data_IF_511695901105
#
_entry.id   IF_511695901105
#
_cell.length_a   1.000
_cell.length_b   1.000
_cell.length_c   1.000
_cell.angle_alpha   90.00
_cell.angle_beta   90.00
_cell.angle_gamma   90.00
#
_symmetry.space_group_name_H-M   'P 1'
#
loop_
_entity.id
_entity.type
_entity.pdbx_description
1 polymer ?
#
# COMPACT_ATOMS: atom_id res chain seq x y z
N UNK A 1 -6.05 13.19 70.89
CA UNK A 1 -6.63 12.92 72.02
C UNK A 1 -8.31 12.39 71.51
N UNK A 2 -8.11 11.55 72.12
CA UNK A 2 -9.09 10.94 73.15
C UNK A 2 -11.01 11.10 72.97
N UNK A 3 -11.31 10.07 72.77
CA UNK A 3 -11.69 9.23 73.35
C UNK A 3 -13.67 9.18 73.35
N UNK A 4 -14.20 8.08 73.02
CA UNK A 4 -15.02 7.06 73.74
C UNK A 4 -16.42 7.38 74.21
N UNK A 5 -17.05 5.84 73.28
CA UNK A 5 -18.02 5.28 74.57
C UNK A 5 -19.53 5.79 74.36
N UNK A 6 -20.38 5.13 74.43
CA UNK A 6 -21.03 3.98 74.54
C UNK A 6 -22.72 4.11 74.68
N UNK A 7 -23.49 2.69 74.82
CA UNK A 7 -24.52 2.03 76.00
C UNK A 7 -25.94 2.16 75.62
N UNK A 8 -25.81 1.09 74.65
CA UNK A 8 -27.18 -0.20 75.26
C UNK A 8 -28.33 0.39 75.35
N UNK A 9 -29.21 -0.59 74.86
CA UNK A 9 -29.93 -1.63 74.99
C UNK A 9 -31.31 -1.49 75.73
N UNK A 10 -32.50 -1.23 74.83
CA UNK A 10 -33.32 -2.77 75.98
C UNK A 10 -34.89 -3.03 74.93
N UNK A 11 -34.55 -4.08 75.36
CA UNK A 11 -36.02 -5.17 74.98
C UNK A 11 -37.41 -4.86 74.65
N UNK A 12 -38.31 -5.44 73.49
CA UNK A 12 -39.69 -5.73 73.78
C UNK A 12 -39.92 -6.16 72.64
N UNK A 13 -40.32 -7.63 73.38
CA UNK A 13 -41.42 -8.41 72.46
C UNK A 13 -42.14 -8.53 71.30
N UNK A 14 -42.52 -9.40 70.47
CA UNK A 14 -43.08 -10.39 69.83
C UNK A 14 -44.32 -9.53 69.23
N UNK A 15 -44.95 -10.18 68.00
CA UNK A 15 -46.19 -10.41 67.43
C UNK A 15 -45.75 -10.93 66.00
N UNK A 16 -46.68 -11.73 65.68
CA UNK A 16 -46.27 -12.24 64.02
C UNK A 16 -47.50 -12.00 63.31
N UNK A 17 -46.74 -10.92 62.37
CA UNK A 17 -47.90 -10.52 61.45
C UNK A 17 -47.25 -11.38 59.75
N UNK A 18 -48.36 -12.74 59.70
CA UNK A 18 -47.98 -13.23 58.39
C UNK A 18 -48.16 -12.02 56.64
N UNK A 19 -47.02 -12.24 56.34
CA UNK A 19 -46.83 -11.33 55.27
C UNK A 19 -47.20 -12.49 54.05
N UNK A 20 -47.72 -12.54 52.91
CA UNK A 20 -48.17 -13.39 51.82
C UNK A 20 -47.19 -12.94 51.08
N UNK A 21 -46.51 -13.82 50.89
CA UNK A 21 -45.25 -13.72 49.65
C UNK A 21 -45.62 -13.49 48.20
N UNK A 22 -45.49 -12.60 47.79
CA UNK A 22 -45.73 -12.19 46.48
C UNK A 22 -44.61 -12.46 45.36
N UNK A 23 -44.23 -13.98 45.23
CA UNK A 23 -43.37 -13.73 44.33
C UNK A 23 -43.45 -12.94 42.90
N UNK A 24 -42.65 -12.38 42.83
CA UNK A 24 -41.83 -11.46 41.57
C UNK A 24 -41.00 -12.39 41.00
N UNK A 25 -41.62 -12.98 39.77
CA UNK A 25 -40.46 -14.09 39.09
C UNK A 25 -39.98 -12.29 37.90
N UNK A 26 -38.92 -12.29 38.74
CA UNK A 26 -38.21 -11.41 37.82
C UNK A 26 -37.60 -12.00 36.42
N UNK A 27 -38.51 -12.14 35.48
CA UNK A 27 -38.30 -12.52 34.21
C UNK A 27 -36.77 -11.31 34.03
N UNK A 28 -35.36 -12.48 33.73
CA UNK A 28 -34.17 -12.29 33.14
C UNK A 28 -34.29 -11.97 31.36
N UNK A 29 -34.97 -11.06 30.88
CA UNK A 29 -34.64 -10.88 29.66
C UNK A 29 -33.37 -11.23 28.83
N UNK A 30 -32.78 -12.28 28.35
CA UNK A 30 -31.29 -12.00 27.68
C UNK A 30 -31.10 -11.09 26.74
N UNK A 31 -31.53 -10.17 26.89
CA UNK A 31 -30.89 -8.86 26.14
C UNK A 31 -29.97 -9.84 25.13
N UNK A 32 -30.13 -10.63 24.59
CA UNK A 32 -29.08 -10.96 23.43
C UNK A 32 -28.39 -9.51 22.72
N UNK A 33 -27.35 -9.20 23.20
CA UNK A 33 -26.90 -8.14 22.09
C UNK A 33 -26.44 -8.80 20.98
N UNK A 34 -27.70 -8.17 19.86
CA UNK A 34 -27.03 -7.93 18.45
C UNK A 34 -25.89 -7.27 18.62
N UNK A 35 -24.94 -8.30 18.56
CA UNK A 35 -23.51 -7.23 17.96
C UNK A 35 -23.59 -6.87 16.60
N UNK A 36 -23.80 -5.46 16.33
CA UNK A 36 -24.08 -5.12 15.02
C UNK A 36 -22.31 -5.39 14.55
N UNK A 37 -23.31 -6.19 13.95
CA UNK A 37 -21.80 -6.91 12.54
C UNK A 37 -21.16 -5.60 11.72
N UNK A 38 -20.14 -5.14 12.01
CA UNK A 38 -19.52 -4.18 10.93
C UNK A 38 -19.93 -4.37 9.84
N UNK A 39 -20.31 -3.09 9.27
CA UNK A 39 -20.35 -3.38 7.95
C UNK A 39 -19.74 -3.75 7.25
N UNK A 40 -20.54 -4.69 6.11
CA UNK A 40 -19.34 -5.38 5.14
C UNK A 40 -18.26 -4.29 4.12
N UNK A 41 -16.97 -4.43 4.39
CA UNK A 41 -16.70 -3.94 2.98
C UNK A 41 -17.19 -3.29 2.21
N UNK A 42 -16.81 -2.60 1.52
CA UNK A 42 -18.02 -1.87 -0.19
C UNK A 42 -17.00 -2.92 -1.29
N UNK A 43 -17.49 -3.46 -2.05
CA UNK A 43 -16.64 -4.30 -3.08
C UNK A 43 -16.16 -3.14 -4.08
N UNK A 44 -16.63 -1.61 -3.98
CA UNK A 44 -16.35 -0.60 -5.39
C UNK A 44 -16.22 0.87 -4.00
N UNK A 45 -15.00 1.55 -4.39
CA UNK A 45 -15.21 2.76 -3.74
C UNK A 45 -14.61 3.21 -4.80
N UNK A 46 -15.35 4.62 -5.09
CA UNK A 46 -15.53 5.49 -5.91
C UNK A 46 -15.51 7.12 -5.79
N UNK A 47 -14.47 7.59 -5.59
CA UNK A 47 -14.06 8.88 -5.62
C UNK A 47 -14.23 9.89 -6.30
N UNK A 48 -13.73 11.15 -6.33
CA UNK A 48 -13.82 12.57 -7.25
C UNK A 48 -12.85 13.16 -6.84
N UNK A 49 -11.76 13.64 -7.66
CA UNK A 49 -10.42 14.28 -7.32
C UNK A 49 -10.11 14.51 -8.99
N UNK A 50 -10.41 16.11 -9.42
CA UNK A 50 -10.11 16.33 -10.38
C UNK A 50 -8.60 15.93 -10.75
N UNK A 51 -8.16 15.32 -11.96
CA UNK A 51 -6.46 15.52 -12.30
C UNK A 51 -5.57 14.50 -11.61
N UNK A 52 -5.86 14.10 -10.59
CA UNK A 52 -5.23 13.04 -9.29
C UNK A 52 -4.28 12.06 -10.06
N UNK A 53 -5.14 11.39 -11.57
CA UNK A 53 -4.07 10.19 -11.03
C UNK A 53 -3.21 9.52 -10.69
N UNK A 54 -3.98 8.69 -9.45
CA UNK A 54 -3.15 7.99 -8.73
C UNK A 54 -2.58 6.52 -8.94
N UNK A 55 -1.50 6.25 -8.56
CA UNK A 55 -0.57 5.11 -8.97
C UNK A 55 -0.49 4.32 -7.77
N UNK A 56 -0.13 4.29 -6.84
CA UNK A 56 -0.08 3.89 -5.51
C UNK A 56 -1.21 4.12 -4.48
N UNK A 57 -1.61 2.92 -3.61
CA UNK A 57 -2.77 2.54 -2.88
C UNK A 57 -2.24 1.53 -1.91
N UNK A 58 -2.36 1.77 -0.77
CA UNK A 58 -2.66 1.00 0.77
C UNK A 58 -3.23 1.52 1.76
N UNK A 59 -4.35 0.42 2.00
CA UNK A 59 -5.13 0.45 3.06
C UNK A 59 -4.80 0.69 4.48
N UNK A 60 -5.19 1.47 5.19
CA UNK A 60 -5.00 2.01 6.91
C UNK A 60 -5.50 1.58 7.55
N UNK A 61 -5.79 0.14 8.03
CA UNK A 61 -6.22 -0.26 8.81
C UNK A 61 -6.81 0.76 10.16
N UNK A 62 -5.80 0.78 11.19
CA UNK A 62 -6.42 1.74 12.19
C UNK A 62 -7.07 3.05 12.11
N UNK A 63 -6.92 3.76 10.66
CA UNK A 63 -7.89 5.10 10.33
C UNK A 63 -8.90 4.57 8.89
N UNK A 64 -9.59 3.21 9.07
CA UNK A 64 -10.54 2.63 7.99
C UNK A 64 -10.19 3.50 6.48
N UNK A 65 -9.40 3.68 6.18
CA UNK A 65 -9.30 4.33 5.04
C UNK A 65 -8.40 4.01 4.11
N UNK A 66 -8.52 4.46 2.46
CA UNK A 66 -6.85 3.82 1.56
C UNK A 66 -6.10 5.24 1.43
N UNK A 67 -4.88 4.84 1.68
CA UNK A 67 -3.97 5.86 1.08
C UNK A 67 -3.91 5.98 -0.55
N UNK A 68 -3.49 7.03 -0.91
CA UNK A 68 -3.45 6.90 -2.62
C UNK A 68 -2.64 8.15 -2.66
N UNK A 69 -1.64 7.91 -3.82
CA UNK A 69 -0.72 8.60 -4.24
C UNK A 69 -1.40 9.72 -5.41
N UNK A 70 -0.37 11.05 -6.03
CA UNK A 70 -0.68 11.63 -6.99
C UNK A 70 0.49 12.01 -8.24
N UNK A 71 0.84 11.81 -9.04
CA UNK A 71 1.45 11.95 -10.15
C UNK A 71 1.61 13.51 -10.72
N UNK A 72 0.22 14.63 -10.26
CA UNK A 72 0.35 15.63 -11.43
C UNK A 72 0.46 16.29 -9.83
N UNK A 73 0.42 15.98 -8.50
CA UNK A 73 0.38 16.86 -7.72
C UNK A 73 1.32 16.91 -6.59
N UNK A 74 2.05 15.25 -6.60
CA UNK A 74 3.26 14.95 -5.25
C UNK A 74 2.94 14.60 -4.21
N UNK A 75 1.11 14.30 -3.81
CA UNK A 75 0.46 14.64 -2.78
C UNK A 75 -0.01 12.68 -2.33
N UNK A 76 0.62 12.84 -1.03
CA UNK A 76 -0.50 11.43 -0.52
C UNK A 76 -1.48 11.94 0.07
N UNK A 77 -2.42 11.61 -0.19
CA UNK A 77 -3.88 11.16 0.06
C UNK A 77 -4.98 10.56 0.48
N UNK A 78 -5.87 10.00 1.04
CA UNK A 78 -6.48 9.64 1.53
C UNK A 78 -8.06 9.17 0.71
N UNK A 79 -8.71 8.25 0.87
CA UNK A 79 -10.20 8.42 0.38
C UNK A 79 -10.56 6.89 1.77
N UNK A 80 -11.61 7.79 1.89
CA UNK A 80 -12.58 6.89 2.61
C UNK A 80 -13.78 5.64 1.98
N UNK A 81 -14.37 4.98 2.79
CA UNK A 81 -15.55 4.00 2.34
C UNK A 81 -16.32 4.58 1.71
N UNK A 82 -16.85 6.03 1.90
CA UNK A 82 -17.80 6.74 1.16
C UNK A 82 -17.08 7.74 0.55
N UNK A 83 -15.95 7.47 -0.39
CA UNK A 83 -15.47 7.93 -1.52
C UNK A 83 -14.80 9.57 -1.30
N UNK A 84 -14.85 9.56 -0.21
CA UNK A 84 -14.29 11.18 0.46
C UNK A 84 -12.86 11.10 0.34
N UNK A 85 -12.47 11.74 -0.64
CA UNK A 85 -10.53 12.29 -1.03
C UNK A 85 -10.30 13.41 0.18
N UNK A 86 -9.22 13.31 0.53
CA UNK A 86 -8.65 14.28 1.29
C UNK A 86 -7.43 14.51 1.45
N UNK A 87 -6.25 15.33 1.75
CA UNK A 87 -4.68 15.12 1.74
C UNK A 87 -4.33 15.60 3.19
N UNK A 88 -4.49 14.58 4.18
CA UNK A 88 -4.01 15.05 5.62
C UNK A 88 -2.38 15.18 6.00
N UNK A 89 -1.90 14.71 4.51
CA UNK A 89 -0.49 14.49 4.55
C UNK A 89 0.39 15.79 4.45
N UNK A 90 1.70 16.51 5.15
CA UNK A 90 2.31 17.57 4.59
C UNK A 90 2.81 17.69 3.20
N UNK A 91 2.62 18.61 2.53
CA UNK A 91 2.91 19.31 1.31
C UNK A 91 4.53 19.23 1.66
N UNK A 92 5.18 18.50 0.48
CA UNK A 92 7.01 18.89 0.61
C UNK A 92 6.83 19.14 -1.19
N UNK A 93 7.94 20.40 -1.67
CA UNK A 93 7.82 20.48 -2.87
C UNK A 93 8.91 19.47 -3.24
N UNK A 94 9.75 18.86 -2.87
CA UNK A 94 11.10 17.96 -3.33
C UNK A 94 10.14 16.71 -3.96
N UNK A 95 9.13 16.35 -3.56
CA UNK A 95 7.67 15.17 -4.05
C UNK A 95 7.04 15.74 -5.08
N UNK A 96 8.02 15.94 -6.37
CA UNK A 96 7.33 16.34 -7.42
C UNK A 96 6.32 15.32 -7.89
N UNK A 97 6.49 13.88 -8.11
CA UNK A 97 5.04 13.18 -8.23
C UNK A 97 5.43 11.95 -7.28
N UNK A 98 4.10 11.59 -6.92
CA UNK A 98 4.28 10.53 -5.86
C UNK A 98 3.63 9.45 -6.43
N UNK A 99 4.42 8.03 -6.82
CA UNK A 99 4.26 7.18 -7.05
C UNK A 99 3.64 6.03 -6.56
N UNK A 100 4.72 4.80 -6.18
CA UNK A 100 4.22 3.84 -5.35
C UNK A 100 4.16 4.33 -3.76
N UNK A 101 3.07 3.88 -2.98
CA UNK A 101 3.36 3.69 -1.52
C UNK A 101 3.48 2.21 -0.61
N UNK A 102 4.12 2.68 0.46
CA UNK A 102 3.86 1.21 1.67
C UNK A 102 3.63 1.72 2.93
N UNK A 103 2.73 1.06 3.44
CA UNK A 103 2.77 1.23 5.15
C UNK A 103 3.45 0.45 5.97
N UNK A 104 4.40 1.27 6.15
CA UNK A 104 5.02 0.28 7.74
C UNK A 104 4.54 0.69 8.85
N UNK A 105 3.55 -0.35 8.90
CA UNK A 105 2.92 -0.55 10.34
C UNK A 105 3.75 -0.20 11.70
N UNK A 106 4.53 -1.38 11.79
CA UNK A 106 5.53 -1.59 12.87
C UNK A 106 6.01 0.01 13.39
N UNK A 107 6.12 0.63 12.26
CA UNK A 107 7.70 2.11 12.54
C UNK A 107 6.48 3.04 12.66
N UNK A 108 5.32 2.79 11.86
CA UNK A 108 4.45 4.21 12.08
C UNK A 108 4.72 4.98 10.83
N UNK A 109 4.99 4.59 9.68
CA UNK A 109 5.34 5.33 8.63
C UNK A 109 4.57 5.05 7.59
N UNK A 110 4.28 5.71 6.75
CA UNK A 110 4.24 5.80 5.02
C UNK A 110 5.33 6.21 4.01
N UNK A 111 6.01 5.28 3.02
CA UNK A 111 6.70 5.70 2.63
C UNK A 111 6.23 5.78 1.42
N UNK A 112 6.78 6.40 0.36
CA UNK A 112 6.20 7.02 -1.10
C UNK A 112 7.33 6.96 -1.95
N UNK A 113 7.71 6.63 -2.98
CA UNK A 113 8.45 6.61 -4.24
C UNK A 113 7.74 7.77 -4.90
N UNK A 114 9.16 8.43 -4.97
CA UNK A 114 9.11 9.37 -6.05
C UNK A 114 10.02 10.38 -7.53
N UNK A 115 9.24 10.62 -8.50
CA UNK A 115 9.84 10.51 -9.31
C UNK A 115 9.41 11.84 -9.94
N UNK A 116 9.52 11.98 -11.31
CA UNK A 116 9.15 13.21 -11.88
C UNK A 116 9.06 13.08 -13.29
N UNK A 117 8.34 12.04 -13.79
CA UNK A 117 7.69 11.54 -15.79
C UNK A 117 7.64 13.26 -16.50
N UNK A 118 7.04 14.46 -15.81
CA UNK A 118 6.74 15.39 -16.68
C UNK A 118 5.17 15.80 -15.85
N UNK A 119 4.94 14.86 -15.11
CA UNK A 119 3.05 14.85 -15.03
C UNK A 119 2.67 16.30 -14.27
N UNK A 120 3.79 16.70 -13.08
CA UNK A 120 3.18 17.54 -12.48
C UNK A 120 4.22 19.17 -12.60
N UNK A 121 3.24 19.96 -13.33
CA UNK A 121 3.06 20.90 -14.20
C UNK A 121 3.64 22.21 -13.60
N UNK A 122 3.87 21.93 -12.45
CA UNK A 122 4.09 23.07 -11.51
C UNK A 122 5.27 22.85 -10.72
N UNK A 123 6.08 21.51 -10.28
CA UNK A 123 7.57 20.97 -9.93
C UNK A 123 8.13 20.19 -10.75
N UNK A 124 7.63 20.07 -12.16
CA UNK A 124 8.68 19.09 -13.22
C UNK A 124 9.44 20.45 -13.47
N UNK A 125 10.99 20.17 -13.87
CA UNK A 125 11.64 20.69 -14.22
C UNK A 125 12.88 19.90 -15.42
N UNK A 126 13.44 20.58 -15.82
CA UNK A 126 14.26 19.59 -17.17
C UNK A 126 15.62 19.17 -16.15
N UNK A 127 15.60 20.07 -15.11
CA UNK A 127 16.70 18.83 -13.80
C UNK A 127 16.25 17.53 -13.05
N UNK A 128 14.75 17.96 -13.08
CA UNK A 128 14.04 16.43 -12.61
C UNK A 128 13.08 15.69 -13.68
N UNK A 129 12.60 16.04 -14.52
CA UNK A 129 12.02 15.17 -15.49
C UNK A 129 12.91 14.29 -16.27
N UNK A 130 12.57 12.82 -15.77
CA UNK A 130 13.02 11.72 -15.85
C UNK A 130 14.29 11.17 -15.53
N UNK A 131 14.97 12.17 -14.33
CA UNK A 131 16.31 12.22 -13.66
C UNK A 131 15.95 11.73 -12.17
N UNK A 132 14.95 11.96 -11.64
CA UNK A 132 14.15 12.05 -10.21
C UNK A 132 14.01 10.82 -9.51
N UNK A 133 15.27 10.40 -8.66
CA UNK A 133 14.54 9.27 -7.50
C UNK A 133 14.45 9.56 -6.51
N UNK A 134 13.81 9.31 -5.52
CA UNK A 134 13.41 9.61 -3.80
C UNK A 134 12.30 9.34 -3.74
N UNK A 135 12.99 8.36 -1.73
CA UNK A 135 12.02 7.91 -0.98
C UNK A 135 11.40 9.13 -0.20
N UNK A 136 10.34 9.35 0.17
CA UNK A 136 9.43 10.12 0.72
C UNK A 136 9.40 9.57 2.30
N UNK A 137 9.36 9.43 3.48
CA UNK A 137 9.36 9.13 4.78
C UNK A 137 7.89 10.01 5.49
N UNK A 138 6.60 9.66 5.62
CA UNK A 138 5.68 10.27 6.08
C UNK A 138 6.11 9.53 8.26
N UNK A 139 5.75 10.46 8.95
CA UNK A 139 5.01 9.90 10.10
C UNK A 139 3.57 9.63 10.17
N UNK A 140 3.13 8.41 10.20
CA UNK A 140 1.48 8.30 10.30
C UNK A 140 1.07 9.14 11.60
N UNK A 141 2.20 9.17 12.67
CA UNK A 141 1.46 10.08 14.12
C UNK A 141 1.39 11.47 13.61
N UNK A 142 2.46 11.63 12.91
CA UNK A 142 1.95 13.49 12.68
C UNK A 142 2.55 13.95 11.55
N UNK A 143 1.18 13.56 10.79
CA UNK A 143 0.68 13.64 9.53
C UNK A 143 1.18 15.36 8.48
N UNK A 144 1.28 15.94 9.43
CA UNK A 144 1.53 17.62 8.93
C UNK A 144 3.02 17.90 9.14
N UNK A 145 3.59 16.76 10.00
CA UNK A 145 5.25 17.20 10.04
C UNK A 145 5.63 16.98 8.18
N UNK A 146 6.52 17.73 7.47
CA UNK A 146 7.08 17.43 6.92
C UNK A 146 8.12 16.21 6.64
N UNK A 147 7.90 15.03 5.63
CA UNK A 147 8.34 14.11 5.12
C UNK A 147 10.17 14.03 5.33
N UNK A 148 10.76 12.95 5.88
CA UNK A 148 12.22 12.82 5.69
C UNK A 148 12.44 12.32 4.26
N UNK A 149 13.06 12.85 3.54
CA UNK A 149 12.92 12.74 1.82
C UNK A 149 14.77 12.47 1.45
N UNK A 150 15.07 11.04 1.01
CA UNK A 150 16.10 10.49 0.67
C UNK A 150 16.29 10.70 -0.77
N UNK A 151 17.56 11.28 -0.98
CA UNK A 151 18.06 11.33 -2.36
C UNK A 151 18.44 9.84 -3.09
N UNK A 152 18.15 9.23 -3.74
CA UNK A 152 18.20 7.92 -4.44
C UNK A 152 19.11 8.37 -6.49
N UNK A 153 18.37 8.70 -7.10
CA UNK A 153 18.89 8.93 -7.87
C UNK A 153 20.31 9.84 -8.32
N UNK A 154 20.68 10.20 -6.90
CA UNK A 154 22.66 10.70 -6.99
C UNK A 154 23.20 9.94 -6.55
N UNK A 155 23.06 8.15 -6.48
CA UNK A 155 24.04 7.07 -6.48
C UNK A 155 24.42 6.61 -7.85
N UNK A 156 23.57 7.25 -8.87
CA UNK A 156 23.73 6.66 -10.68
C UNK A 156 23.41 8.02 -11.24
N UNK A 157 24.25 9.28 -10.85
CA UNK A 157 23.85 10.76 -11.59
C UNK A 157 23.53 10.52 -13.28
N UNK A 158 24.31 9.60 -13.75
CA UNK A 158 24.27 9.58 -15.15
C UNK A 158 23.04 8.72 -15.97
N UNK A 159 22.40 7.84 -14.84
CA UNK A 159 21.43 7.11 -15.55
C UNK A 159 19.87 8.09 -15.27
N UNK A 160 19.26 7.46 -16.56
CA UNK A 160 17.43 8.03 -16.11
C UNK A 160 16.86 7.52 -14.96
N UNK A 161 15.71 8.16 -14.22
CA UNK A 161 15.35 7.54 -12.70
C UNK A 161 14.14 7.65 -12.91
N UNK A 162 13.18 6.33 -12.49
CA UNK A 162 11.70 6.40 -12.02
C UNK A 162 11.92 5.53 -11.19
N UNK A 163 11.82 6.28 -9.81
CA UNK A 163 11.26 5.21 -8.41
C UNK A 163 10.22 4.87 -8.53
N UNK A 164 9.52 3.90 -8.62
CA UNK A 164 8.70 3.41 -8.54
C UNK A 164 7.65 2.95 -7.74
N UNK A 165 8.31 1.60 -7.51
CA UNK A 165 7.41 1.16 -5.96
C UNK A 165 8.67 1.13 -4.84
N UNK A 166 7.63 0.57 -3.51
CA UNK A 166 8.31 0.77 -2.48
C UNK A 166 8.03 -0.90 -1.45
N UNK A 167 8.73 -1.38 -1.14
CA UNK A 167 8.74 -2.34 0.14
C UNK A 167 9.23 -2.29 1.05
N UNK A 168 9.02 -2.91 2.62
CA UNK A 168 10.02 -3.09 3.68
C UNK A 168 10.39 -3.98 4.37
N UNK A 169 11.72 -4.65 4.73
CA UNK A 169 11.68 -5.70 5.18
C UNK A 169 11.72 -5.82 6.62
N UNK A 170 11.69 -6.94 7.02
CA UNK A 170 11.27 -7.54 8.63
C UNK A 170 11.89 -6.48 9.76
N UNK A 171 13.51 -5.95 9.31
CA UNK A 171 14.37 -5.07 9.84
C UNK A 171 14.03 -3.78 9.66
N UNK A 172 13.05 -3.16 8.54
CA UNK A 172 12.98 -2.26 8.75
C UNK A 172 13.84 -1.09 7.44
N UNK A 173 14.45 -1.85 6.66
CA UNK A 173 14.95 -1.34 5.01
C UNK A 173 13.70 -1.41 4.81
N UNK A 174 13.61 -0.45 3.63
CA UNK A 174 12.83 0.25 2.20
C UNK A 174 13.85 -0.60 1.27
N UNK A 175 13.32 -0.91 0.04
CA UNK A 175 13.79 -1.51 -0.87
C UNK A 175 12.89 -0.72 -2.26
N UNK A 176 13.66 -0.26 -2.85
CA UNK A 176 13.02 0.87 -4.33
C UNK A 176 13.05 0.61 -5.44
N UNK A 177 12.27 0.13 -5.98
CA UNK A 177 12.45 -0.19 -7.77
C UNK A 177 12.49 1.23 -8.27
N UNK A 178 13.50 0.95 -9.58
CA UNK A 178 14.26 2.17 -10.52
C UNK A 178 13.55 1.50 -12.01
N UNK A 179 12.04 2.12 -12.64
CA UNK A 179 11.63 1.59 -14.33
C UNK A 179 12.46 2.10 -14.93
N UNK A 180 13.50 3.30 -15.00
CA UNK A 180 14.09 3.75 -16.03
C UNK A 180 15.62 2.80 -16.06
N UNK A 181 16.22 2.69 -15.00
CA UNK A 181 17.73 1.99 -14.65
C UNK A 181 17.69 0.76 -14.48
N UNK A 182 16.82 -0.04 -14.54
CA UNK A 182 16.59 -1.30 -13.82
C UNK A 182 17.25 -1.61 -12.59
N UNK A 183 17.36 -0.58 -11.29
CA UNK A 183 17.81 -0.73 -10.26
C UNK A 183 16.68 -1.45 -8.58
N UNK A 184 17.61 -1.74 -7.74
CA UNK A 184 16.24 -1.71 -6.75
C UNK A 184 17.80 -0.82 -5.59
N UNK A 185 17.14 0.23 -5.19
CA UNK A 185 17.77 0.48 -3.81
C UNK A 185 17.42 0.05 -2.85
N UNK A 186 18.44 0.05 -2.10
CA UNK A 186 18.03 -0.40 -0.40
C UNK A 186 17.81 1.22 0.52
N UNK A 187 17.20 1.74 0.92
CA UNK A 187 17.26 2.55 2.54
C UNK A 187 17.21 2.32 4.07
N UNK A 188 18.27 2.07 4.60
CA UNK A 188 18.00 1.52 6.03
C UNK A 188 17.24 2.13 7.20
N UNK A 189 17.14 1.90 7.87
CA UNK A 189 16.45 2.30 9.07
C UNK A 189 17.52 3.62 9.80
N UNK A 190 18.38 4.12 9.29
CA UNK A 190 19.06 5.42 9.53
C UNK A 190 18.74 6.20 8.27
N UNK A 191 18.04 6.26 7.31
CA UNK A 191 17.99 6.53 5.96
C UNK A 191 19.19 6.21 5.04
N UNK A 192 19.97 5.97 5.55
CA UNK A 192 21.43 5.99 4.54
C UNK A 192 21.10 4.87 3.78
N UNK A 193 21.26 5.83 2.05
CA UNK A 193 20.74 4.99 0.39
C UNK A 193 21.91 3.98 0.25
N UNK A 194 21.83 3.16 -0.50
CA UNK A 194 22.56 2.33 -1.27
C UNK A 194 21.79 1.65 -2.29
N UNK A 195 22.71 1.28 -3.30
CA UNK A 195 22.40 0.51 -4.65
C UNK A 195 22.14 -1.17 -3.99
N UNK A 196 21.29 -1.71 -4.20
CA UNK A 196 20.89 -3.28 -3.69
C UNK A 196 21.28 -3.94 -4.46
N UNK A 197 20.72 -3.56 -5.74
CA UNK A 197 20.54 -4.68 -7.28
C UNK A 197 21.33 -3.54 -8.17
N UNK A 198 21.84 -3.88 -9.55
CA UNK A 198 22.05 -3.57 -10.34
C UNK A 198 22.74 -4.43 -11.42
N UNK A 199 22.40 -4.66 -12.00
CA UNK A 199 23.17 -5.68 -13.19
C UNK A 199 22.41 -5.30 -14.65
N UNK A 200 23.01 -4.16 -15.10
CA UNK A 200 22.76 -3.96 -16.33
C UNK A 200 22.59 -4.79 -18.10
N UNK A 201 23.81 -5.67 -17.85
CA UNK A 201 24.57 -6.62 -18.41
C UNK A 201 22.94 -7.77 -18.82
N UNK A 202 22.60 -8.44 -17.77
CA UNK A 202 21.18 -9.36 -17.15
C UNK A 202 20.40 -9.26 -17.21
N UNK A 203 19.82 -8.04 -16.92
CA UNK A 203 18.61 -7.02 -16.82
C UNK A 203 17.85 -6.20 -18.27
N UNK A 204 19.08 -5.79 -19.11
CA UNK A 204 19.03 -5.31 -19.88
C UNK A 204 19.09 -3.48 -19.45
N UNK A 205 18.83 -2.49 -20.30
CA UNK A 205 18.63 -1.17 -19.89
C UNK A 205 17.61 -1.26 -20.96
N UNK A 206 16.20 -0.66 -19.93
CA UNK A 206 14.72 -0.30 -20.78
C UNK A 206 14.91 0.93 -21.65
N UNK A 207 14.43 0.69 -23.03
CA UNK A 207 13.98 1.85 -24.28
C UNK A 207 13.84 2.57 -23.51
N UNK A 208 14.05 3.67 -23.83
CA UNK A 208 14.06 5.08 -23.53
C UNK A 208 12.42 5.65 -23.48
N UNK A 209 12.04 5.76 -22.08
CA UNK A 209 10.59 6.01 -21.50
C UNK A 209 9.69 4.66 -21.58
N UNK A 210 10.39 3.59 -21.57
CA UNK A 210 9.91 2.24 -20.91
C UNK A 210 9.95 2.33 -19.79
N UNK A 211 9.19 1.47 -19.18
CA UNK A 211 9.22 0.87 -17.73
C UNK A 211 9.43 -0.65 -17.52
N UNK A 212 11.01 -0.80 -16.85
CA UNK A 212 11.50 -1.98 -16.33
C UNK A 212 11.07 -2.92 -15.66
N UNK A 213 12.21 -2.16 -14.36
CA UNK A 213 11.52 -2.83 -12.86
C UNK A 213 10.30 -2.19 -12.15
N UNK A 214 9.51 -2.67 -11.65
CA UNK A 214 8.21 -1.62 -11.51
C UNK A 214 7.47 -2.43 -10.43
N UNK A 215 6.20 -2.81 -9.85
CA UNK A 215 6.24 -3.55 -8.56
C UNK A 215 7.21 -4.43 -8.10
N UNK A 216 6.74 -3.89 -6.35
CA UNK A 216 7.72 -4.68 -5.56
C UNK A 216 7.51 -5.01 -4.12
N UNK A 217 7.23 -6.42 -3.51
CA UNK A 217 6.89 -6.92 -2.35
C UNK A 217 8.20 -7.98 -1.81
N UNK A 218 8.25 -7.61 -0.07
CA UNK A 218 8.84 -8.19 0.33
C UNK A 218 8.53 -9.86 1.15
N UNK A 219 9.20 -10.92 1.01
CA UNK A 219 9.07 -12.02 1.06
C UNK A 219 9.31 -12.61 2.49
N UNK A 220 8.47 -12.97 3.62
CA UNK A 220 8.91 -13.60 5.01
C UNK A 220 10.15 -14.52 5.36
N UNK A 221 10.37 -15.41 4.26
CA UNK A 221 11.84 -16.17 4.29
C UNK A 221 12.69 -15.05 3.34
N UNK A 222 13.27 -13.75 3.11
CA UNK A 222 14.17 -13.29 3.41
C UNK A 222 14.82 -12.98 1.56
N UNK A 223 13.39 -12.97 1.05
CA UNK A 223 13.48 -12.10 -0.77
C UNK A 223 12.79 -11.35 -1.02
N UNK A 224 12.76 -10.72 -2.00
CA UNK A 224 12.02 -9.55 -2.83
C UNK A 224 11.56 -10.56 -4.06
N UNK A 225 10.52 -9.53 -4.68
CA UNK A 225 9.56 -10.86 -5.40
C UNK A 225 9.62 -8.65 -6.47
N UNK A 226 9.81 -9.51 -7.51
CA UNK A 226 9.94 -7.58 -8.30
C UNK A 226 9.52 -7.79 -10.06
N UNK A 227 8.68 -7.26 -10.10
CA UNK A 227 8.13 -7.11 -11.39
C UNK A 227 9.12 -6.35 -12.20
N UNK A 228 9.14 -6.61 -13.35
CA UNK A 228 9.61 -6.02 -14.35
C UNK A 228 8.75 -6.30 -15.76
N UNK A 229 8.38 -4.74 -15.93
CA UNK A 229 6.96 -4.37 -17.17
C UNK A 229 7.29 -4.67 -18.96
N UNK A 230 8.48 -4.76 -19.06
CA UNK A 230 8.49 -4.72 -20.25
C UNK A 230 8.74 -5.85 -21.03
N UNK A 231 9.14 -6.79 -20.01
CA UNK A 231 9.07 -8.41 -20.80
C UNK A 231 8.39 -8.97 -20.04
N UNK A 232 7.78 -8.87 -18.90
CA UNK A 232 6.43 -9.44 -17.86
C UNK A 232 7.19 -10.48 -16.87
N UNK A 233 8.12 -10.66 -16.51
CA UNK A 233 9.26 -11.40 -16.30
C UNK A 233 9.28 -10.61 -14.14
N UNK A 234 8.82 -11.94 -13.74
CA UNK A 234 8.84 -11.91 -11.91
C UNK A 234 10.57 -12.32 -11.52
N UNK A 235 11.16 -11.24 -11.16
CA UNK A 235 12.35 -11.93 -10.49
C UNK A 235 12.20 -12.37 -8.93
N UNK A 236 12.59 -13.38 -8.72
CA UNK A 236 13.13 -13.40 -7.22
C UNK A 236 14.24 -13.12 -6.49
N UNK A 237 15.03 -12.42 -5.71
CA UNK A 237 15.80 -11.48 -5.52
C UNK A 237 16.48 -11.80 -3.80
N UNK A 238 17.07 -12.62 -3.47
CA UNK A 238 17.38 -13.07 -2.35
C UNK A 238 18.03 -11.84 -1.32
N UNK A 239 17.61 -11.36 -0.49
CA UNK A 239 18.53 -10.08 0.71
C UNK A 239 19.70 -10.50 0.66
N UNK A 240 20.17 -11.58 1.33
CA UNK A 240 20.94 -12.09 1.57
C UNK A 240 22.70 -11.86 -0.02
N UNK A 241 21.83 -12.90 -1.14
CA UNK A 241 22.83 -12.54 -2.05
C UNK A 241 22.19 -11.64 -3.13
N UNK A 242 21.94 -10.26 -3.52
CA UNK A 242 20.98 -10.10 -4.75
C UNK A 242 21.58 -10.28 -6.37
N UNK A 243 22.45 -10.45 -6.20
CA UNK A 243 23.51 -10.78 -7.15
C UNK A 243 22.85 -12.33 -8.04
N UNK A 244 22.42 -12.88 -6.82
CA UNK A 244 21.95 -14.41 -7.31
C UNK A 244 20.33 -14.60 -7.29
N UNK A 245 19.58 -13.44 -8.31
CA UNK A 245 18.61 -13.20 -8.59
C UNK A 245 18.02 -14.16 -9.54
N UNK A 246 16.64 -14.94 -9.45
CA UNK A 246 16.19 -15.47 -10.69
C UNK A 246 15.02 -15.24 -11.00
N UNK A 247 15.02 -15.53 -12.37
CA UNK A 247 13.23 -15.44 -13.15
C UNK A 247 12.80 -16.45 -12.15
N UNK A 248 11.05 -16.04 -11.69
CA UNK A 248 9.82 -16.97 -11.19
C UNK A 248 9.79 -18.05 -12.59
N UNK A 249 9.93 -19.25 -12.86
CA UNK A 249 9.32 -20.05 -13.76
C UNK A 249 8.20 -19.60 -14.03
N UNK A 250 7.39 -19.31 -14.93
CA UNK A 250 6.23 -19.33 -15.33
C UNK A 250 5.67 -19.60 -16.80
N UNK A 251 4.23 -20.29 -17.04
CA UNK A 251 3.68 -20.07 -18.05
C UNK A 251 2.78 -19.07 -18.70
N UNK A 252 2.53 -18.35 -17.45
CA UNK A 252 1.20 -17.16 -17.72
C UNK A 252 2.09 -15.65 -18.38
N UNK A 253 1.57 -15.20 -19.69
CA UNK A 253 2.33 -13.64 -19.81
C UNK A 253 1.65 -13.21 -19.20
N UNK A 254 2.66 -12.50 -18.46
CA UNK A 254 2.47 -11.13 -17.63
C UNK A 254 3.46 -9.73 -17.93
N UNK A 255 3.60 -9.67 -19.15
CA UNK A 255 3.70 -8.98 -19.76
C UNK A 255 2.77 -7.08 -19.37
N UNK A 256 3.49 -6.51 -19.50
CA UNK A 256 3.10 -5.17 -18.55
C UNK A 256 2.32 -5.55 -17.07
N UNK A 257 3.44 -6.29 -16.59
CA UNK A 257 3.19 -6.53 -14.92
C UNK A 257 3.33 -5.31 -14.03
N UNK A 258 2.74 -4.55 -13.29
CA UNK A 258 2.68 -3.81 -12.71
C UNK A 258 2.68 -3.98 -11.12
N UNK A 259 1.61 -3.05 -10.46
CA UNK A 259 1.69 -3.71 -9.18
C UNK A 259 1.84 -5.20 -8.67
N UNK A 260 2.82 -5.48 -7.55
CA UNK A 260 2.04 -7.03 -6.99
C UNK A 260 1.82 -6.78 -5.82
N UNK A 261 0.84 -8.05 -4.85
CA UNK A 261 0.61 -8.10 -3.62
C UNK A 261 1.02 -9.47 -3.66
N UNK A 262 1.86 -9.73 -2.08
CA UNK A 262 1.62 -11.02 -1.41
C UNK A 262 0.41 -11.15 -0.86
N UNK A 263 -0.58 -12.17 -0.97
CA UNK A 263 -1.15 -12.40 -0.52
C UNK A 263 -1.10 -13.16 0.71
N UNK A 264 -0.48 -14.22 0.49
CA UNK A 264 -0.05 -15.28 2.09
C UNK A 264 1.64 -15.55 1.10
N UNK A 265 2.45 -16.24 2.08
CA UNK A 265 3.69 -16.85 1.54
C UNK A 265 3.92 -18.20 0.34
N UNK A 266 2.72 -18.27 -0.33
CA UNK A 266 2.28 -19.17 -1.56
C UNK A 266 2.15 -18.55 -2.49
N UNK A 267 1.72 -17.49 -2.14
CA UNK A 267 0.20 -16.72 -3.60
C UNK A 267 0.80 -15.50 -3.49
N UNK A 268 0.99 -15.03 -4.89
CA UNK A 268 1.22 -13.93 -5.50
C UNK A 268 0.22 -12.96 -6.32
N UNK A 269 -0.44 -11.98 -6.42
CA UNK A 269 -1.17 -10.73 -7.34
C UNK A 269 -0.52 -10.44 -7.73
N UNK A 270 -0.43 -10.41 -9.54
CA UNK A 270 0.42 -9.34 -10.22
C UNK A 270 -0.83 -8.61 -11.09
N UNK A 271 -0.78 -7.20 -10.98
CA UNK A 271 -1.63 -6.72 -12.12
C UNK A 271 -1.05 -6.36 -13.26
N UNK A 272 -1.58 -6.51 -14.39
CA UNK A 272 -1.39 -6.14 -15.88
C UNK A 272 -2.15 -5.10 -16.08
N UNK A 273 -1.63 -3.92 -16.73
CA UNK A 273 -2.09 -2.79 -16.92
C UNK A 273 -2.99 -2.43 -18.18
N UNK A 274 -1.56 -3.04 -19.07
CA UNK A 274 -2.37 -3.37 -20.54
C UNK A 274 -2.74 -4.52 -20.91
N UNK A 275 -3.14 -5.87 -20.12
CA UNK A 275 -3.93 -6.65 -20.22
C UNK A 275 -5.54 -6.02 -19.42
N UNK A 276 -5.58 -5.24 -19.17
CA UNK A 276 -6.96 -5.00 -18.13
C UNK A 276 -6.85 -5.89 -16.93
N UNK A 277 -5.98 -6.70 -16.16
CA UNK A 277 -5.97 -8.11 -15.24
C UNK A 277 -5.71 -7.77 -14.57
N UNK A 278 -5.72 -8.71 -13.58
CA UNK A 278 -4.90 -9.27 -11.75
C UNK A 278 -4.68 -10.51 -12.21
N UNK A 279 -3.79 -10.85 -12.39
CA UNK A 279 -3.29 -12.49 -11.90
C UNK A 279 -3.14 -12.86 -10.75
N UNK A 280 -3.83 -14.37 -10.44
CA UNK A 280 -3.31 -14.59 -9.31
C UNK A 280 -2.04 -16.17 -9.41
N UNK A 281 -0.94 -16.03 -8.60
CA UNK A 281 0.00 -16.79 -9.02
C UNK A 281 0.43 -17.73 -7.56
N UNK A 282 0.05 -18.92 -7.59
CA UNK A 282 0.59 -19.85 -6.49
C UNK A 282 2.33 -20.57 -6.95
N UNK A 283 2.36 -21.02 -5.75
CA UNK A 283 3.82 -21.48 -6.05
C UNK A 283 3.83 -22.87 -4.95
N UNK A 284 4.51 -23.83 -5.35
CA UNK A 284 4.95 -24.86 -4.11
C UNK A 284 6.41 -24.58 -3.64
N UNK A 285 7.07 -24.04 -3.87
CA UNK A 285 8.53 -24.33 -3.60
C UNK A 285 9.02 -22.79 -4.14
N UNK A 286 8.81 -21.92 -2.68
CA UNK A 286 9.10 -20.47 -2.36
C UNK A 286 9.38 -19.48 -3.95
N UNK A 287 8.57 -19.78 -4.82
CA UNK A 287 8.63 -18.99 -6.31
C UNK A 287 9.93 -18.95 -7.10
N UNK A 288 10.39 -20.41 -7.15
CA UNK A 288 11.38 -21.06 -7.67
C UNK A 288 10.27 -21.30 -9.03
N UNK A 289 9.34 -21.63 -8.68
CA UNK A 289 8.38 -21.68 -10.49
C UNK A 289 6.90 -21.17 -9.19
N UNK A 290 6.30 -20.78 -10.41
CA UNK A 290 4.99 -20.30 -10.13
C UNK A 290 3.77 -20.74 -10.94
N UNK A 291 2.17 -21.28 -10.50
CA UNK A 291 1.36 -21.48 -11.69
C UNK A 291 0.15 -20.53 -11.81
N UNK A 292 -0.31 -20.21 -12.76
CA UNK A 292 -2.13 -19.40 -12.66
C UNK A 292 -2.79 -19.94 -11.78
N UNK A 293 -3.44 -19.72 -10.52
CA UNK A 293 -4.42 -20.30 -10.17
C UNK A 293 -6.00 -19.28 -10.14
N UNK A 294 -5.51 -18.09 -10.53
CA UNK A 294 -7.04 -17.18 -10.58
C UNK A 294 -6.86 -16.40 -11.91
N UNK A 295 -7.28 -15.56 -12.47
CA UNK A 295 -7.59 -14.43 -13.13
C UNK A 295 -8.54 -13.34 -12.83
N UNK A 296 -8.66 -12.30 -12.55
CA UNK A 296 -9.74 -11.17 -12.75
C UNK A 296 -9.48 -10.44 -13.68
N UNK A 297 -10.61 -9.81 -14.53
CA UNK A 297 -11.15 -9.10 -15.55
C UNK A 297 -11.36 -7.88 -14.69
N UNK A 298 -10.25 -6.97 -15.00
CA UNK A 298 -10.59 -5.77 -14.55
C UNK A 298 -10.95 -4.53 -15.53
N UNK A 299 -11.79 -3.74 -14.99
CA UNK A 299 -12.08 -2.32 -16.46
C UNK A 299 -10.61 -2.15 -16.99
N UNK A 300 -11.36 -1.25 -18.19
CA UNK A 300 -9.99 -1.13 -18.86
C UNK A 300 -9.75 0.62 -18.61
N UNK A 301 -9.42 0.86 -17.52
CA UNK A 301 -8.91 2.31 -16.65
C UNK A 301 -7.64 2.18 -15.92
N UNK A 302 -6.93 1.34 -16.89
CA UNK A 302 -5.29 1.58 -16.40
C UNK A 302 -5.19 1.34 -14.67
N UNK A 303 -5.80 -0.16 -14.41
CA UNK A 303 -5.03 -0.73 -13.36
C UNK A 303 -3.58 -0.87 -12.70
N UNK A 304 -3.21 -0.52 -11.94
CA UNK A 304 -1.72 -0.01 -11.11
C UNK A 304 -1.50 -1.45 -10.16
N UNK A 305 -2.03 -1.00 -9.03
CA UNK A 305 -1.55 -1.98 -8.27
C UNK A 305 -2.75 -1.96 -7.20
N UNK A 306 -2.07 -2.74 -6.00
CA UNK A 306 -3.05 -3.54 -5.05
C UNK A 306 -3.01 -3.36 -3.79
N UNK A 307 -4.26 -3.52 -2.93
CA UNK A 307 -4.18 -2.90 -1.65
C UNK A 307 -4.55 -4.10 -1.29
N UNK A 308 -4.17 -4.88 0.20
CA UNK A 308 -4.87 -5.91 1.28
C UNK A 308 -5.88 -5.29 2.28
N UNK A 309 -7.07 -5.30 2.30
CA UNK A 309 -7.87 -4.90 2.93
C UNK A 309 -8.80 -6.33 4.14
N UNK A 310 -8.75 -6.60 5.01
CA UNK A 310 -9.67 -7.60 5.43
C UNK A 310 -9.30 -8.70 4.81
N UNK A 311 -8.28 -9.31 4.29
CA UNK A 311 -8.09 -10.54 3.46
C UNK A 311 -8.33 -10.53 2.40
N UNK A 312 -9.22 -9.25 1.98
CA UNK A 312 -9.37 -8.85 0.74
C UNK A 312 -8.06 -8.41 -0.22
N UNK A 313 -8.21 -8.46 -1.19
CA UNK A 313 -7.39 -7.68 -2.61
C UNK A 313 -8.34 -6.45 -3.12
N UNK A 314 -7.85 -5.26 -3.23
CA UNK A 314 -8.41 -4.14 -3.93
C UNK A 314 -7.23 -3.37 -4.84
N UNK A 315 -8.02 -3.70 -6.12
CA UNK A 315 -6.93 -2.99 -7.43
C UNK A 315 -7.63 -1.65 -7.94
N UNK A 316 -6.63 -1.03 -7.70
CA UNK A 316 -6.65 0.61 -8.09
C UNK A 316 -6.65 0.93 -9.62
N UNK A 317 -7.89 2.04 -9.92
CA UNK A 317 -8.00 2.19 -11.38
C UNK A 317 -7.40 3.60 -11.55
N UNK A 318 -6.36 3.80 -11.95
CA UNK A 318 -5.71 5.27 -12.15
C UNK A 318 -5.74 6.48 -13.22
N UNK A 319 -6.47 5.82 -14.62
CA UNK A 319 -5.92 6.52 -15.71
C UNK A 319 -5.41 7.08 -16.52
N UNK A 320 -4.00 6.23 -16.21
CA UNK A 320 -2.47 6.65 -16.65
C UNK A 320 -2.58 6.93 -17.98
N UNK A 321 -3.38 6.10 -18.94
CA UNK A 321 -3.70 6.18 -19.89
C UNK A 321 -4.15 7.49 -20.40
N UNK A 322 -5.06 8.00 -20.38
CA UNK A 322 -5.29 8.93 -19.97
C UNK A 322 -4.77 10.20 -19.92
N UNK A 323 -4.00 10.21 -18.80
CA UNK A 323 -2.81 11.25 -18.63
C UNK A 323 -1.69 11.66 -19.96
N UNK A 324 -1.08 10.07 -20.07
CA UNK A 324 -0.31 10.18 -21.06
C UNK A 324 -0.45 10.56 -22.56
N UNK A 325 -1.47 10.29 -22.59
CA UNK A 325 -1.96 11.04 -23.71
C UNK A 325 -2.62 12.35 -23.92
N UNK A 326 -2.66 12.57 -22.73
CA UNK A 326 -2.79 14.36 -22.80
C UNK A 326 -4.31 14.63 -22.88
N UNK A 327 -5.13 13.68 -22.51
CA UNK A 327 -6.40 13.71 -22.60
C UNK A 327 -7.09 14.67 -21.78
N UNK A 328 -8.12 15.47 -22.47
CA UNK A 328 -9.38 16.87 -22.09
C UNK A 328 -10.97 16.37 -22.20
N UNK A 329 -11.12 16.54 -20.91
CA UNK A 329 -10.63 17.35 -19.95
C UNK A 329 -10.33 16.41 -19.03
N UNK A 330 -9.38 16.28 -18.16
CA UNK A 330 -8.78 15.73 -17.10
C UNK A 330 -9.49 14.86 -16.51
N UNK A 331 -9.01 13.65 -16.29
CA UNK A 331 -9.99 12.69 -15.61
C UNK A 331 -10.34 13.15 -14.06
N UNK A 332 -11.50 12.71 -13.58
CA UNK A 332 -11.96 13.41 -12.04
C UNK A 332 -12.45 12.31 -11.42
N UNK A 333 -12.71 11.26 -11.77
CA UNK A 333 -13.25 10.16 -11.21
C UNK A 333 -12.36 8.68 -11.04
N UNK A 334 -12.30 8.27 -9.91
CA UNK A 334 -11.01 7.25 -9.81
C UNK A 334 -11.75 5.89 -9.04
N UNK A 335 -11.32 4.44 -9.09
CA UNK A 335 -11.68 3.91 -8.28
C UNK A 335 -11.31 3.04 -7.61
N UNK A 336 -11.47 1.96 -6.12
CA UNK A 336 -10.62 1.17 -6.01
C UNK A 336 -11.54 0.09 -5.78
N UNK A 337 -11.61 -1.24 -5.72
CA UNK A 337 -12.13 -2.12 -6.56
C UNK A 337 -11.80 -3.73 -5.48
N UNK A 338 -12.80 -3.84 -5.32
CA UNK A 338 -12.77 -5.46 -4.95
C UNK A 338 -12.71 -6.29 -5.76
N UNK A 339 -11.12 -7.38 -5.78
CA UNK A 339 -10.75 -8.18 -6.89
C UNK A 339 -11.48 -9.32 -6.01
N UNK A 340 -12.06 -10.58 -6.88
CA UNK A 340 -12.73 -11.63 -6.60
C UNK A 340 -12.19 -12.68 -7.97
N UNK A 341 -11.64 -13.97 -7.58
CA UNK A 341 -11.27 -14.62 -8.36
C UNK A 341 -11.75 -16.13 -8.60
#
# INVERSE_FOLDING_TARGET
MINFRSLLADSGRLAPVAVLGLTLFSSCSKDSDIGMMAPAAPATITFTQAGLYPEGVQYDAPNARFLVTSLTTGRLGQVTDAGVYSTPFADDPKIVSAIGVYLDEPRNRALVAVSDPGANQQRTTAATQGKLARLAIFNRNAPTTAPVVVELGSLRPALGHFANDVTVDAQGNAYVTDSFSNLIYKVDAQNNATVFLEDAARLGTPAAGAFGFNGIVFHPDGYLLVAKSDNGVIYKVPLANPAGYTPVATTQNLMAADGLLLQDNNTLQVVSNAQAKVFRLATTNGFGAATLSGTFSTAAQFPTTLARRDGNSYVLYANLDALFAGRMPAVSQYSINRVTF
#
